data_IF_177532406891
#
_entry.id   IF_177532406891
#
_cell.length_a   1.000
_cell.length_b   1.000
_cell.length_c   1.000
_cell.angle_alpha   90.00
_cell.angle_beta   90.00
_cell.angle_gamma   90.00
#
_symmetry.space_group_name_H-M   'P 1'
#
loop_
_entity.id
_entity.type
_entity.pdbx_description
1 polymer ?
#
# COMPACT_ATOMS: atom_id res chain seq x y z
N UNK A 1 29.81 -25.19 9.05
CA UNK A 1 29.14 -26.25 8.77
C UNK A 1 29.91 -28.07 8.03
N UNK A 2 30.60 -28.13 8.89
CA UNK A 2 31.27 -29.31 8.64
C UNK A 2 30.59 -30.50 9.29
N UNK A 3 30.34 -30.29 10.64
CA UNK A 3 29.79 -31.11 11.75
C UNK A 3 28.54 -31.92 10.85
N UNK A 4 27.37 -31.22 10.31
CA UNK A 4 26.45 -32.02 9.37
C UNK A 4 26.73 -32.93 8.41
N UNK A 5 27.61 -32.35 7.71
CA UNK A 5 28.27 -33.21 6.21
C UNK A 5 29.04 -34.24 7.02
N UNK A 6 29.87 -34.21 7.88
CA UNK A 6 30.32 -35.25 8.61
C UNK A 6 29.73 -36.49 8.66
N UNK A 7 28.39 -36.16 9.54
CA UNK A 7 27.17 -37.05 10.06
C UNK A 7 26.78 -37.40 9.04
N UNK A 8 26.66 -36.80 7.48
CA UNK A 8 25.56 -37.34 6.80
C UNK A 8 26.40 -38.41 6.23
N UNK A 9 27.79 -38.30 5.80
CA UNK A 9 28.59 -38.90 5.44
C UNK A 9 28.92 -40.55 6.00
N UNK A 10 28.91 -40.49 7.28
CA UNK A 10 28.76 -41.57 8.19
C UNK A 10 27.63 -42.16 8.27
N UNK A 11 26.61 -41.59 7.77
CA UNK A 11 25.15 -42.49 8.14
C UNK A 11 24.92 -42.95 6.94
N UNK A 12 25.55 -42.68 5.47
CA UNK A 12 25.28 -43.03 4.06
C UNK A 12 26.67 -44.43 3.97
N UNK A 13 27.40 -44.03 4.73
CA UNK A 13 28.68 -45.09 5.25
C UNK A 13 28.03 -46.52 5.54
N UNK A 14 27.42 -46.05 6.64
CA UNK A 14 27.05 -47.40 7.51
C UNK A 14 25.41 -47.73 6.70
N UNK A 15 24.70 -47.09 5.88
CA UNK A 15 23.58 -47.23 5.09
C UNK A 15 23.88 -48.42 4.06
N UNK A 16 25.11 -48.29 3.21
CA UNK A 16 25.63 -49.01 2.23
C UNK A 16 26.57 -50.44 2.73
N UNK A 17 27.12 -50.13 4.12
CA UNK A 17 27.33 -51.39 4.80
C UNK A 17 26.33 -52.58 5.40
N UNK A 18 25.21 -51.92 6.01
CA UNK A 18 24.60 -52.61 6.24
C UNK A 18 23.88 -53.18 4.85
N UNK A 19 23.54 -52.81 4.23
CA UNK A 19 23.12 -53.02 2.88
C UNK A 19 23.69 -54.16 2.06
N UNK A 20 25.02 -54.34 1.89
CA UNK A 20 26.25 -55.06 1.16
C UNK A 20 25.94 -56.43 2.17
N UNK A 21 25.30 -56.58 3.24
CA UNK A 21 25.40 -57.19 4.63
C UNK A 21 23.95 -58.28 3.95
N UNK A 22 22.94 -57.60 3.56
CA UNK A 22 21.47 -58.11 3.46
C UNK A 22 21.02 -58.23 2.07
N UNK A 23 21.70 -57.87 0.92
CA UNK A 23 21.33 -57.72 -0.55
C UNK A 23 22.08 -58.90 -0.80
N UNK A 24 21.53 -60.11 -1.00
CA UNK A 24 22.13 -61.78 -1.93
C UNK A 24 22.58 -61.07 -3.46
N UNK A 25 21.90 -60.50 -4.03
CA UNK A 25 22.39 -60.07 -5.42
C UNK A 25 23.39 -58.76 -5.20
N UNK A 26 24.75 -59.12 -5.68
CA UNK A 26 25.58 -58.23 -5.94
C UNK A 26 25.22 -57.00 -6.83
N UNK A 27 24.39 -57.89 -8.25
CA UNK A 27 23.81 -56.40 -9.24
C UNK A 27 23.08 -55.54 -8.66
N UNK A 28 22.04 -55.89 -8.14
CA UNK A 28 20.90 -55.18 -7.08
C UNK A 28 21.98 -54.26 -6.34
N UNK A 29 22.65 -54.11 -5.86
CA UNK A 29 23.82 -53.54 -5.04
C UNK A 29 24.06 -52.02 -5.73
N UNK A 30 24.92 -52.71 -6.78
CA UNK A 30 25.66 -51.13 -7.79
C UNK A 30 24.69 -50.76 -8.56
N UNK A 31 23.51 -51.23 -8.34
CA UNK A 31 22.59 -50.60 -8.98
C UNK A 31 21.51 -49.50 -7.88
N UNK A 32 21.83 -49.95 -7.03
CA UNK A 32 21.57 -48.62 -5.56
C UNK A 32 22.33 -47.69 -5.70
N UNK A 33 24.03 -48.41 -5.36
CA UNK A 33 24.71 -47.46 -5.36
C UNK A 33 24.85 -46.32 -6.69
N UNK A 34 24.87 -46.73 -8.09
CA UNK A 34 24.35 -45.84 -8.98
C UNK A 34 23.58 -44.67 -9.04
N UNK A 35 22.41 -45.22 -8.33
CA UNK A 35 20.70 -44.35 -8.13
C UNK A 35 21.44 -43.06 -7.74
N UNK A 36 21.70 -43.82 -6.73
CA UNK A 36 22.32 -42.57 -5.30
C UNK A 36 23.56 -41.93 -5.65
N UNK A 37 24.47 -41.94 -6.27
CA UNK A 37 25.65 -41.47 -6.63
C UNK A 37 24.46 -40.50 -7.82
N UNK A 38 24.47 -40.57 -8.78
CA UNK A 38 23.07 -39.77 -9.39
C UNK A 38 22.73 -38.41 -9.19
N UNK A 39 22.00 -39.53 -8.23
CA UNK A 39 20.90 -38.39 -6.76
C UNK A 39 21.61 -37.12 -6.00
N UNK A 40 22.77 -37.60 -6.02
CA UNK A 40 23.83 -36.56 -5.04
C UNK A 40 24.20 -35.48 -5.95
N UNK A 41 25.10 -36.09 -7.38
CA UNK A 41 25.33 -35.77 -8.40
C UNK A 41 24.46 -34.06 -8.93
N UNK A 42 22.90 -34.67 -9.04
CA UNK A 42 22.01 -33.83 -9.60
C UNK A 42 21.88 -32.95 -8.44
N UNK A 43 21.84 -32.92 -7.24
CA UNK A 43 21.86 -32.11 -5.85
C UNK A 43 22.67 -31.43 -5.77
N UNK A 44 24.16 -31.98 -5.89
CA UNK A 44 25.20 -30.68 -5.80
C UNK A 44 25.41 -30.14 -6.77
N UNK A 45 24.86 -30.98 -8.09
CA UNK A 45 24.72 -29.74 -9.47
C UNK A 45 24.06 -28.09 -9.09
N UNK A 46 22.71 -28.93 -8.82
CA UNK A 46 21.48 -27.78 -8.37
C UNK A 46 21.67 -26.93 -7.30
N UNK A 47 22.91 -27.49 -6.06
CA UNK A 47 23.30 -26.70 -5.19
C UNK A 47 23.76 -25.52 -5.20
N UNK A 48 24.86 -25.87 -6.56
CA UNK A 48 26.19 -25.46 -6.75
C UNK A 48 26.10 -24.53 -8.06
N UNK A 49 25.23 -24.59 -8.74
CA UNK A 49 24.42 -23.72 -9.91
C UNK A 49 23.76 -22.85 -9.48
N UNK A 50 23.14 -22.73 -8.09
CA UNK A 50 22.54 -22.33 -7.25
C UNK A 50 23.36 -21.22 -6.37
N UNK A 51 24.65 -21.53 -6.15
CA UNK A 51 25.38 -20.89 -5.46
C UNK A 51 26.72 -19.86 -6.35
N UNK A 52 26.34 -20.63 -7.40
CA UNK A 52 26.52 -19.53 -8.59
C UNK A 52 25.62 -18.18 -9.15
N UNK A 53 25.30 -17.80 -8.37
CA UNK A 53 24.56 -16.26 -8.32
C UNK A 53 25.88 -15.47 -8.24
N UNK A 54 26.60 -15.08 -9.10
CA UNK A 54 27.49 -13.91 -9.11
C UNK A 54 26.87 -13.40 -8.67
N UNK A 55 27.35 -12.88 -7.09
CA UNK A 55 27.13 -11.73 -6.63
C UNK A 55 28.08 -10.30 -7.16
N UNK A 56 27.02 -9.66 -7.91
CA UNK A 56 27.35 -8.14 -8.64
C UNK A 56 27.06 -7.56 -7.29
N UNK A 57 28.37 -7.92 -6.87
CA UNK A 57 28.54 -6.28 -5.50
C UNK A 57 27.32 -5.44 -6.02
N UNK A 58 26.46 -4.42 -5.52
CA UNK A 58 25.38 -4.10 -5.48
C UNK A 58 25.56 -2.57 -5.91
N UNK A 59 26.38 -2.11 -6.86
CA UNK A 59 27.22 -0.78 -7.14
C UNK A 59 26.98 0.36 -6.28
N UNK A 60 27.82 0.80 -5.64
CA UNK A 60 27.63 2.05 -4.74
C UNK A 60 26.81 3.18 -5.43
N UNK A 61 27.01 3.74 -6.83
CA UNK A 61 26.33 4.17 -7.52
C UNK A 61 24.91 3.85 -7.36
N UNK A 62 24.03 2.22 -7.32
CA UNK A 62 22.95 2.16 -7.19
C UNK A 62 22.43 2.00 -6.12
N UNK A 63 23.11 2.15 -4.92
CA UNK A 63 22.88 2.49 -3.37
C UNK A 63 22.60 4.49 -3.25
N UNK A 64 23.38 4.76 -3.69
CA UNK A 64 23.42 6.58 -3.24
C UNK A 64 22.17 6.83 -4.78
N UNK A 65 21.76 6.60 -5.82
CA UNK A 65 20.86 6.96 -6.50
C UNK A 65 19.65 6.30 -6.04
N UNK A 66 19.53 5.06 -5.23
CA UNK A 66 17.69 4.93 -4.64
C UNK A 66 17.99 5.51 -3.21
N UNK A 67 18.53 5.37 -2.55
CA UNK A 67 19.05 6.72 -1.09
C UNK A 67 18.53 8.12 -1.80
N UNK A 68 19.02 8.47 -2.71
CA UNK A 68 18.47 10.17 -2.82
C UNK A 68 17.08 10.31 -3.77
N UNK A 69 16.48 8.93 -4.14
CA UNK A 69 14.81 9.08 -4.31
C UNK A 69 13.93 8.77 -3.60
N UNK A 70 14.56 7.93 -2.11
CA UNK A 70 13.79 7.75 -1.11
C UNK A 70 13.96 9.10 -0.49
N UNK A 71 15.15 9.45 0.07
CA UNK A 71 14.82 11.21 0.81
C UNK A 71 13.87 12.02 -0.18
N UNK A 72 13.67 12.47 -1.16
CA UNK A 72 13.24 13.30 -2.03
C UNK A 72 11.69 12.64 -2.11
N UNK A 73 11.10 11.55 -2.53
CA UNK A 73 10.14 10.84 -1.92
C UNK A 73 9.49 11.00 -0.34
N UNK A 74 10.38 10.63 0.57
CA UNK A 74 9.73 10.35 1.73
C UNK A 74 9.75 12.04 2.57
N UNK A 75 10.45 12.78 2.07
CA UNK A 75 9.85 14.62 2.30
C UNK A 75 8.71 14.94 1.88
N UNK A 76 8.45 14.79 0.49
CA UNK A 76 7.28 14.50 0.27
C UNK A 76 6.06 13.96 0.62
N UNK A 77 6.47 12.72 0.83
CA UNK A 77 5.11 11.91 1.56
C UNK A 77 4.95 11.92 3.06
N UNK A 78 6.02 12.79 3.38
CA UNK A 78 5.29 13.10 4.86
C UNK A 78 4.17 14.01 4.57
N UNK A 79 5.10 15.42 3.97
CA UNK A 79 3.57 16.47 3.85
C UNK A 79 2.55 16.05 3.41
N UNK A 80 2.23 15.00 2.12
CA UNK A 80 1.24 14.39 1.61
C UNK A 80 0.42 13.18 2.45
N UNK A 81 0.94 12.53 3.49
CA UNK A 81 0.49 11.62 5.00
C UNK A 81 -0.52 12.78 5.66
N UNK A 82 0.20 14.02 5.97
CA UNK A 82 -0.44 15.32 6.78
C UNK A 82 -2.08 15.90 6.13
N UNK A 83 -1.26 15.83 4.54
CA UNK A 83 -3.17 16.31 3.67
C UNK A 83 -3.80 15.02 3.87
N UNK A 84 -3.34 13.72 3.64
CA UNK A 84 -4.30 12.31 3.86
C UNK A 84 -5.35 12.76 5.35
N UNK A 85 -4.61 13.02 6.29
CA UNK A 85 -4.96 12.92 7.59
C UNK A 85 -5.85 14.09 7.86
N UNK A 86 -5.52 15.37 7.15
CA UNK A 86 -6.64 16.00 7.40
C UNK A 86 -7.59 16.04 6.18
N UNK A 87 -7.93 15.42 5.08
CA UNK A 87 -8.75 14.94 4.59
C UNK A 87 -9.86 13.92 5.14
N UNK A 88 -9.36 12.81 5.91
CA UNK A 88 -9.86 12.05 6.81
C UNK A 88 -10.79 12.63 7.93
N UNK A 89 -10.17 13.48 8.57
CA UNK A 89 -10.53 14.20 9.37
C UNK A 89 -11.86 15.66 8.74
N UNK A 90 -12.06 15.92 7.92
CA UNK A 90 -13.17 16.61 7.04
C UNK A 90 -14.05 15.94 6.91
N UNK A 91 -13.82 15.00 6.61
CA UNK A 91 -14.90 13.24 6.45
C UNK A 91 -16.03 13.28 6.83
N UNK A 92 -14.97 12.55 8.04
CA UNK A 92 -15.61 12.03 9.72
C UNK A 92 -16.20 13.21 10.25
N UNK A 93 -15.81 14.65 10.43
CA UNK A 93 -16.43 15.77 10.36
C UNK A 93 -17.55 16.17 9.69
N UNK A 94 -17.64 15.81 8.59
CA UNK A 94 -18.55 16.28 7.55
C UNK A 94 -20.09 14.75 7.87
N UNK A 95 -19.75 13.92 8.35
CA UNK A 95 -20.34 12.52 8.61
C UNK A 95 -20.91 12.80 10.29
N UNK A 96 -20.24 12.87 10.84
CA UNK A 96 -20.57 13.84 12.61
C UNK A 96 -21.86 14.17 11.98
N UNK A 97 -21.24 15.76 11.68
CA UNK A 97 -22.38 16.94 11.27
C UNK A 97 -23.86 16.13 10.55
N UNK A 98 -24.19 15.48 10.00
CA UNK A 98 -24.92 14.28 9.72
C UNK A 98 -25.75 13.45 10.11
N UNK A 99 -24.65 13.28 11.11
CA UNK A 99 -25.35 11.81 12.05
C UNK A 99 -25.98 13.06 13.02
N UNK A 100 -25.41 13.39 13.78
CA UNK A 100 -25.85 14.93 14.84
C UNK A 100 -27.24 15.29 14.59
N UNK A 101 -27.22 15.85 12.96
CA UNK A 101 -28.96 16.30 12.66
C UNK A 101 -29.39 15.11 12.67
N UNK A 102 -29.41 14.04 11.82
CA UNK A 102 -30.28 12.70 11.55
C UNK A 102 -30.99 12.40 13.20
N UNK A 103 -29.63 12.50 14.25
CA UNK A 103 -29.99 11.94 15.53
C UNK A 103 -31.34 13.44 16.03
N UNK A 104 -31.38 14.48 15.68
CA UNK A 104 -31.99 15.71 16.71
C UNK A 104 -30.78 15.92 17.23
N UNK A 105 -29.64 15.54 17.40
CA UNK A 105 -28.89 16.36 18.67
C UNK A 105 -28.68 17.77 17.95
N UNK A 106 -28.79 18.29 16.66
CA UNK A 106 -28.66 19.66 16.22
C UNK A 106 -29.95 20.22 15.83
N UNK A 107 -30.27 21.59 15.55
CA UNK A 107 -31.22 22.00 14.63
C UNK A 107 -30.34 22.04 13.33
N UNK A 108 -31.13 22.12 12.10
CA UNK A 108 -31.07 22.49 10.36
C UNK A 108 -30.19 23.39 10.56
N UNK A 109 -30.54 24.87 11.07
CA UNK A 109 -29.85 25.95 11.17
C UNK A 109 -28.27 25.63 11.79
N UNK A 110 -28.12 24.83 13.15
CA UNK A 110 -26.70 24.84 13.56
C UNK A 110 -26.13 23.93 12.64
N UNK A 111 -26.56 23.07 11.78
CA UNK A 111 -26.12 21.94 10.82
C UNK A 111 -25.15 22.57 9.39
N UNK A 112 -26.54 23.31 9.21
CA UNK A 112 -26.01 24.84 7.91
C UNK A 112 -24.63 25.49 8.25
N UNK A 113 -24.61 26.12 9.61
CA UNK A 113 -23.83 26.68 10.57
C UNK A 113 -22.24 26.02 10.66
N UNK A 114 -22.33 25.09 10.98
CA UNK A 114 -21.39 23.75 11.30
C UNK A 114 -20.56 23.23 9.76
N UNK A 115 -21.70 23.13 8.60
CA UNK A 115 -21.36 22.72 7.31
C UNK A 115 -20.72 23.90 6.41
N UNK A 116 -21.06 25.07 6.43
CA UNK A 116 -20.23 26.39 6.19
C UNK A 116 -18.97 26.30 7.00
N UNK A 117 -18.92 26.45 7.84
CA UNK A 117 -17.34 26.47 8.94
C UNK A 117 -16.87 24.87 7.94
N UNK A 118 -16.78 23.85 8.05
CA UNK A 118 -16.13 22.92 7.18
C UNK A 118 -15.76 23.10 6.01
N UNK A 119 -16.83 23.69 4.96
CA UNK A 119 -17.02 24.41 3.59
C UNK A 119 -15.60 25.10 3.70
N UNK A 120 -15.21 25.81 4.65
CA UNK A 120 -13.86 27.22 4.48
C UNK A 120 -12.89 25.70 4.63
N UNK A 121 -12.51 25.01 6.00
CA UNK A 121 -11.59 24.40 5.77
C UNK A 121 -11.32 23.82 4.56
N UNK A 122 -12.71 22.49 4.03
CA UNK A 122 -12.46 21.90 2.80
C UNK A 122 -11.85 22.56 1.54
N UNK A 123 -12.07 23.52 1.77
CA UNK A 123 -11.80 24.53 0.93
C UNK A 123 -9.90 25.31 0.58
N UNK A 124 -9.62 25.06 1.81
CA UNK A 124 -8.54 25.57 2.20
C UNK A 124 -7.94 24.31 1.86
N UNK A 125 -7.71 22.96 2.49
CA UNK A 125 -6.95 21.82 2.23
C UNK A 125 -6.94 21.26 0.63
N UNK A 126 -8.40 22.05 -0.07
CA UNK A 126 -8.05 21.35 -1.19
C UNK A 126 -7.45 22.43 -2.00
N UNK A 127 -7.36 24.01 -1.78
CA UNK A 127 -6.17 24.37 -2.49
C UNK A 127 -4.76 24.22 -1.87
N UNK A 128 -4.65 23.72 -1.13
CA UNK A 128 -3.36 23.13 -0.09
C UNK A 128 -2.65 21.95 -1.34
N UNK A 129 -3.70 21.06 -1.01
CA UNK A 129 -3.30 19.75 -1.79
C UNK A 129 -3.10 20.10 -3.88
N UNK A 130 -3.83 20.83 -4.35
CA UNK A 130 -3.57 21.50 -5.53
C UNK A 130 -2.07 21.85 -6.18
N UNK A 131 -1.79 23.07 -4.78
CA UNK A 131 -0.58 23.14 -4.94
C UNK A 131 0.51 22.11 -4.51
N UNK A 132 0.55 20.84 -4.34
CA UNK A 132 1.30 20.08 -4.33
C UNK A 132 1.68 19.28 -5.85
N UNK A 133 3.20 19.10 -5.94
CA UNK A 133 3.36 19.01 -6.67
C UNK A 133 4.71 17.76 -6.58
N UNK A 134 4.57 16.57 -7.42
CA UNK A 134 5.75 15.48 -7.14
C UNK A 134 7.28 16.10 -7.08
N UNK A 135 7.81 15.66 -6.66
CA UNK A 135 9.39 15.87 -6.32
C UNK A 135 9.87 15.63 -7.73
N UNK A 136 10.58 16.63 -8.55
CA UNK A 136 10.65 16.51 -9.75
C UNK A 136 12.33 15.76 -9.91
N UNK A 137 12.89 15.84 -8.66
CA UNK A 137 14.33 14.58 -8.73
C UNK A 137 14.17 13.27 -9.07
N UNK A 138 12.72 12.85 -8.61
CA UNK A 138 12.39 11.60 -8.77
C UNK A 138 12.42 11.10 -10.26
N UNK A 139 13.23 10.04 -10.66
CA UNK A 139 13.06 9.17 -11.93
C UNK A 139 11.54 9.06 -12.39
N UNK A 140 11.51 8.91 -13.68
CA UNK A 140 10.02 8.75 -14.40
C UNK A 140 9.28 8.05 -13.94
N UNK A 141 9.49 6.89 -13.81
CA UNK A 141 8.87 5.80 -13.31
C UNK A 141 8.28 6.11 -11.97
N UNK A 142 9.33 6.83 -10.65
CA UNK A 142 8.47 7.17 -9.82
C UNK A 142 7.73 8.10 -9.82
N UNK A 143 8.26 9.58 -10.08
CA UNK A 143 7.50 10.70 -10.92
C UNK A 143 5.62 10.77 -10.86
N UNK A 144 5.60 9.43 -12.06
CA UNK A 144 4.29 9.01 -12.45
C UNK A 144 3.23 8.51 -11.90
N UNK A 145 4.07 7.68 -10.68
CA UNK A 145 3.33 6.91 -9.50
C UNK A 145 2.94 7.80 -8.50
N UNK A 146 4.10 8.83 -8.20
CA UNK A 146 3.68 10.07 -7.34
C UNK A 146 2.38 11.46 -7.77
N UNK A 147 2.33 11.05 -9.10
CA UNK A 147 1.26 11.84 -10.10
C UNK A 147 0.13 11.29 -9.95
N UNK A 148 0.38 10.04 -10.34
CA UNK A 148 -1.12 9.04 -10.43
C UNK A 148 -1.80 9.14 -8.60
N UNK A 149 -0.79 9.33 -7.52
CA UNK A 149 -1.51 9.44 -6.35
C UNK A 149 -2.06 10.38 -6.39
N UNK A 150 -1.13 11.98 -6.39
CA UNK A 150 -1.68 13.31 -6.47
C UNK A 150 -3.11 13.48 -6.87
N UNK A 151 -3.13 12.87 -8.33
CA UNK A 151 -4.36 13.07 -9.46
C UNK A 151 -5.38 12.30 -8.53
N UNK A 152 -5.12 11.53 -7.95
CA UNK A 152 -6.20 10.54 -7.73
C UNK A 152 -7.11 11.43 -5.96
N UNK A 153 -5.67 11.91 -5.34
CA UNK A 153 -6.59 12.37 -3.92
C UNK A 153 -7.27 14.14 -4.16
N UNK A 154 -6.57 14.72 -5.46
CA UNK A 154 -7.34 15.51 -5.77
C UNK A 154 -8.71 15.71 -6.47
N UNK A 155 -8.72 14.34 -7.39
CA UNK A 155 -10.52 14.17 -7.56
C UNK A 155 -10.80 14.03 -6.37
N UNK A 156 -10.66 13.03 -5.44
CA UNK A 156 -11.71 12.77 -4.36
C UNK A 156 -11.03 14.06 -3.72
N UNK A 157 -10.35 15.07 -3.31
CA UNK A 157 -10.76 16.20 -2.27
C UNK A 157 -12.16 17.19 -3.20
N UNK A 158 -11.69 16.81 -4.38
CA UNK A 158 -13.49 17.79 -5.70
C UNK A 158 -14.44 17.09 -5.27
N UNK A 159 -14.73 15.80 -4.85
CA UNK A 159 -15.71 15.24 -4.45
C UNK A 159 -16.19 15.57 -2.83
N UNK A 160 -15.60 15.34 -2.30
CA UNK A 160 -15.66 15.81 -0.58
C UNK A 160 -16.15 17.41 -0.68
N UNK A 161 -15.69 18.15 -1.61
CA UNK A 161 -15.64 19.81 -1.74
C UNK A 161 -17.09 19.98 -2.19
N UNK A 162 -17.76 19.25 -2.97
CA UNK A 162 -18.90 19.05 -3.80
C UNK A 162 -20.00 18.80 -3.17
N UNK A 163 -19.61 17.45 -2.23
CA UNK A 163 -20.69 16.89 -1.73
C UNK A 163 -21.19 17.54 -0.35
N UNK A 164 -19.89 18.22 0.39
CA UNK A 164 -20.33 19.15 1.38
C UNK A 164 -20.88 20.66 1.22
N UNK A 165 -20.47 20.97 -0.26
CA UNK A 165 -21.44 22.31 -0.87
C UNK A 165 -22.88 21.98 -1.15
N UNK A 166 -23.19 20.53 -1.81
CA UNK A 166 -24.06 20.67 -2.39
C UNK A 166 -25.32 20.10 -1.02
N UNK A 167 -24.37 19.76 -0.04
CA UNK A 167 -25.26 19.60 1.68
C UNK A 167 -26.16 20.86 2.13
N UNK A 168 -24.65 21.38 2.00
CA UNK A 168 -24.91 22.69 2.66
C UNK A 168 -25.90 23.68 1.71
N UNK A 169 -25.79 23.20 0.71
CA UNK A 169 -27.15 24.31 0.09
C UNK A 169 -28.51 23.97 0.41
N UNK A 170 -28.49 22.48 0.39
CA UNK A 170 -29.98 21.64 0.90
C UNK A 170 -30.06 21.91 2.29
N UNK A 171 -29.36 22.26 3.23
CA UNK A 171 -29.18 22.60 4.38
C UNK A 171 -29.35 24.10 5.25
N UNK A 172 -29.88 25.09 4.10
CA UNK A 172 -30.01 26.58 4.08
C UNK A 172 -31.58 26.74 4.40
N UNK A 173 -31.60 27.15 5.90
CA UNK A 173 -32.94 27.19 6.42
C UNK A 173 -33.54 28.21 5.67
N UNK A 174 -33.00 29.37 4.89
CA UNK A 174 -33.98 30.20 4.55
C UNK A 174 -34.30 29.48 2.93
N UNK A 175 -34.05 28.57 2.53
CA UNK A 175 -34.24 28.07 1.23
C UNK A 175 -35.29 26.24 1.69
N UNK A 176 -35.04 26.24 3.16
CA UNK A 176 -35.89 24.89 3.10
C UNK A 176 -37.27 25.01 2.63
N UNK A 177 -38.12 24.32 2.25
CA UNK A 177 -39.25 24.21 1.74
C UNK A 177 -40.57 23.75 3.31
N UNK A 178 -39.54 23.18 4.29
CA UNK A 178 -40.74 22.26 4.78
C UNK A 178 -39.68 22.44 6.54
N UNK A 179 -40.45 22.11 7.84
CA UNK A 179 -40.01 22.01 9.24
C UNK A 179 -40.17 20.18 9.08
N UNK A 180 -40.18 19.28 8.33
CA UNK A 180 -40.35 18.12 8.87
C UNK A 180 -39.35 17.88 8.63
N UNK A 181 -38.62 17.46 9.90
CA UNK A 181 -37.04 16.87 9.74
C UNK A 181 -36.74 15.40 8.99
N UNK A 182 -37.80 14.67 9.25
CA UNK A 182 -37.43 12.68 8.30
C UNK A 182 -37.25 13.62 6.49
N UNK A 183 -38.16 14.80 6.15
CA UNK A 183 -37.75 14.94 4.75
C UNK A 183 -36.66 16.08 4.92
N UNK A 184 -36.56 16.93 5.48
CA UNK A 184 -35.10 17.92 6.02
C UNK A 184 -34.00 16.59 5.33
N UNK A 185 -34.00 15.80 6.07
CA UNK A 185 -32.93 14.53 6.28
C UNK A 185 -32.92 14.05 5.24
N UNK A 186 -33.43 13.62 4.25
CA UNK A 186 -33.79 13.52 3.04
C UNK A 186 -33.12 13.73 1.93
N UNK A 187 -33.49 15.39 2.13
CA UNK A 187 -32.80 16.27 1.04
C UNK A 187 -31.14 16.14 1.67
N UNK A 188 -30.48 16.06 2.61
CA UNK A 188 -29.54 16.25 2.86
C UNK A 188 -28.48 14.88 2.76
N UNK A 189 -29.36 13.43 2.70
CA UNK A 189 -28.82 12.17 2.22
C UNK A 189 -28.49 12.56 0.80
N UNK A 190 -29.99 12.61 -0.17
CA UNK A 190 -30.00 12.92 -1.62
C UNK A 190 -28.79 13.25 -1.64
N UNK A 191 -28.11 15.08 -1.15
CA UNK A 191 -27.35 15.53 -2.25
C UNK A 191 -26.10 14.66 -1.65
N UNK A 192 -26.55 14.21 -0.32
CA UNK A 192 -24.93 13.22 0.22
C UNK A 192 -24.44 12.05 -1.14
N UNK A 193 -25.66 11.38 -0.98
CA UNK A 193 -25.45 10.25 -2.16
C UNK A 193 -25.30 10.58 -3.55
N UNK A 194 -25.76 11.72 -3.93
CA UNK A 194 -25.35 11.67 -5.44
C UNK A 194 -24.04 12.02 -5.49
N UNK A 195 -23.49 13.28 -4.50
CA UNK A 195 -22.20 13.52 -4.96
C UNK A 195 -20.86 13.13 -4.18
N UNK A 196 -21.20 12.07 -2.94
CA UNK A 196 -20.16 11.53 -2.84
C UNK A 196 -19.17 10.85 -3.09
N UNK A 197 -17.62 11.36 -2.71
CA UNK A 197 -16.33 10.91 -3.54
C UNK A 197 -16.55 9.29 -3.73
N UNK A 198 -16.01 8.97 -5.20
CA UNK A 198 -15.26 7.79 -5.23
C UNK A 198 -14.50 7.37 -3.86
N UNK A 199 -14.10 6.51 -3.68
CA UNK A 199 -13.39 5.80 -2.55
C UNK A 199 -11.89 6.04 -3.20
N UNK A 200 -10.84 6.74 -1.99
CA UNK A 200 -9.11 7.24 -2.58
C UNK A 200 -8.45 5.86 -2.27
N UNK A 201 -8.19 4.85 -3.74
CA UNK A 201 -7.66 3.93 -4.21
C UNK A 201 -6.38 4.81 -4.41
N UNK A 202 -4.63 4.24 -3.32
CA UNK A 202 -3.76 5.04 -3.62
C UNK A 202 -2.40 3.44 -3.32
N UNK A 203 -3.12 2.48 -2.62
CA UNK A 203 -2.27 1.61 -2.47
C UNK A 203 -1.02 0.69 -4.07
N UNK A 204 -1.70 0.65 -4.39
CA UNK A 204 -0.77 -0.10 -5.74
C UNK A 204 -0.01 0.93 -5.55
N UNK A 205 0.12 2.06 -6.13
CA UNK A 205 1.20 3.18 -6.22
C UNK A 205 1.83 3.09 -4.79
N UNK A 206 1.75 3.14 -4.25
CA UNK A 206 2.63 3.18 -2.82
C UNK A 206 3.46 1.96 -2.46
N UNK A 207 2.52 0.99 -2.96
CA UNK A 207 3.43 -0.57 -2.85
C UNK A 207 4.40 -0.40 -4.17
N UNK A 208 4.57 -0.61 -5.07
CA UNK A 208 4.96 -0.13 -6.35
C UNK A 208 6.43 0.79 -5.71
N UNK A 209 6.21 2.09 -5.74
CA UNK A 209 7.17 2.90 -5.02
C UNK A 209 7.99 2.26 -4.10
N UNK A 210 7.44 1.86 -2.91
CA UNK A 210 7.87 0.98 -1.77
C UNK A 210 8.82 0.04 -2.44
N UNK A 211 8.57 -1.11 -3.81
CA UNK A 211 9.67 -1.75 -4.12
C UNK A 211 10.33 -1.35 -4.90
N UNK A 212 9.94 -0.04 -5.80
CA UNK A 212 11.82 0.30 -6.24
C UNK A 212 12.56 1.61 -5.80
N UNK A 213 12.13 1.80 -4.11
CA UNK A 213 12.86 2.76 -3.18
C UNK A 213 13.41 1.38 -2.62
N UNK A 214 13.39 0.21 -2.68
CA UNK A 214 13.57 -0.81 -1.53
C UNK A 214 15.56 -0.72 -1.88
N UNK A 215 16.37 -0.72 -0.94
CA UNK A 215 17.49 -1.13 -1.39
C UNK A 215 17.62 -2.54 -1.45
N UNK A 216 18.00 -3.45 -2.42
CA UNK A 216 17.90 -5.10 -2.21
C UNK A 216 18.81 -5.82 -1.17
N UNK A 217 18.74 -6.37 -0.55
CA UNK A 217 19.25 -7.26 0.60
C UNK A 217 20.20 -8.21 -0.42
N UNK A 218 21.27 -8.14 0.01
CA UNK A 218 22.59 -9.19 -0.72
C UNK A 218 22.42 -10.22 0.48
N UNK A 219 22.18 -11.41 0.00
CA UNK A 219 22.01 -12.72 0.64
C UNK A 219 23.13 -13.61 0.22
#
# INVERSE_FOLDING_TARGET
MLLPILIAVIVLALMVLVLEKNIKSRMAFYAFCGSLLLATSIVGYGYYSSTSNSYEELDESTIRHITAQQLAFGEWYTNYKKKLDAIDYCWVSYHRIMKDFQNEDISLREAYNRLTQLESNVVSLHNEIYQMTPPISLDDANYDLTSSILKKTKAYSDGQLKTIRATKMMADPEKMLTEQHDVQMGYLKDAMLVNSPDMLFTAGEINSLRKNLTIPEVN
#
